data_IF_424233585566
#
_entry.id   IF_424233585566
#
_cell.length_a   1.000
_cell.length_b   1.000
_cell.length_c   1.000
_cell.angle_alpha   90.00
_cell.angle_beta   90.00
_cell.angle_gamma   90.00
#
_symmetry.space_group_name_H-M   'P 1'
#
loop_
_entity.id
_entity.type
_entity.pdbx_description
1 polymer ?
#
# COMPACT_ATOMS: atom_id res chain seq x y z
N UNK A 1 -7.89 12.12 12.02
CA UNK A 1 -7.87 10.52 11.75
C UNK A 1 -6.74 9.99 11.68
N UNK A 2 -6.62 8.90 12.19
CA UNK A 2 -5.73 8.34 12.68
C UNK A 2 -5.02 7.92 11.78
N UNK A 3 -3.16 7.04 11.84
CA UNK A 3 -2.88 6.33 10.22
C UNK A 3 -3.75 5.08 9.76
N UNK A 4 -3.68 4.94 8.37
CA UNK A 4 -4.30 4.13 7.82
C UNK A 4 -5.76 4.45 7.61
N UNK A 5 -6.57 5.72 7.69
CA UNK A 5 -7.93 6.09 7.71
C UNK A 5 -8.53 5.53 8.82
N UNK A 6 -9.98 5.41 8.43
CA UNK A 6 -10.83 4.88 9.05
C UNK A 6 -11.28 3.71 8.71
N UNK A 7 -11.64 3.13 7.47
CA UNK A 7 -12.10 2.40 6.18
C UNK A 7 -11.82 0.97 6.95
N UNK A 8 -10.60 0.41 7.59
CA UNK A 8 -10.08 -0.93 7.95
C UNK A 8 -10.96 -1.13 9.71
N UNK A 9 -11.02 -0.03 10.15
CA UNK A 9 -12.46 -0.24 11.04
C UNK A 9 -13.69 -0.65 11.46
N UNK A 10 -14.27 -0.44 10.25
CA UNK A 10 -15.64 -0.38 9.57
C UNK A 10 -16.35 -1.64 9.49
N UNK A 11 -17.38 -1.95 9.65
CA UNK A 11 -18.17 -3.07 9.30
C UNK A 11 -18.38 -3.12 7.68
N UNK A 12 -17.54 -3.98 6.42
CA UNK A 12 -18.32 -3.63 5.42
C UNK A 12 -19.66 -4.77 5.10
N UNK A 13 -20.48 -3.94 4.04
CA UNK A 13 -21.72 -4.88 3.45
C UNK A 13 -20.70 -5.69 2.72
N UNK A 14 -21.26 -7.61 2.88
CA UNK A 14 -21.33 -7.89 0.89
C UNK A 14 -22.01 -7.55 0.09
N UNK A 15 -21.76 -7.15 -0.68
CA UNK A 15 -22.17 -6.24 -2.17
C UNK A 15 -22.34 -7.60 -3.07
N UNK A 16 -21.30 -8.57 -3.03
CA UNK A 16 -21.39 -9.55 -4.18
C UNK A 16 -20.57 -10.79 -3.80
N UNK A 17 -21.15 -12.16 -3.73
CA UNK A 17 -20.58 -12.87 -3.22
C UNK A 17 -20.78 -14.23 -4.69
N UNK A 18 -19.14 -14.93 -5.31
CA UNK A 18 -19.39 -15.51 -6.15
C UNK A 18 -17.90 -16.44 -6.54
N UNK A 19 -18.30 -17.50 -7.32
CA UNK A 19 -16.83 -18.76 -7.10
C UNK A 19 -15.82 -17.49 -7.89
N UNK A 20 -15.11 -17.64 -7.31
CA UNK A 20 -13.54 -17.06 -7.07
C UNK A 20 -13.92 -15.15 -7.04
N UNK A 21 -14.83 -14.67 -6.42
CA UNK A 21 -14.67 -13.53 -6.66
C UNK A 21 -15.69 -12.73 -5.56
N UNK A 22 -15.54 -11.60 -4.64
CA UNK A 22 -15.92 -11.53 -3.19
C UNK A 22 -15.43 -9.86 -3.60
N UNK A 23 -16.73 -9.08 -3.18
CA UNK A 23 -17.26 -7.69 -3.51
C UNK A 23 -17.63 -7.38 -1.96
N UNK A 24 -17.46 -6.21 -1.44
CA UNK A 24 -17.83 -5.54 0.23
C UNK A 24 -17.92 -4.45 -0.02
N UNK A 25 -18.65 -3.81 0.25
CA UNK A 25 -18.77 -2.45 0.37
C UNK A 25 -19.17 -1.72 1.93
N UNK A 26 -18.47 -0.38 2.18
CA UNK A 26 -19.03 0.48 2.90
C UNK A 26 -19.41 1.98 2.47
N UNK A 27 -20.34 2.29 2.86
CA UNK A 27 -20.92 3.69 2.63
C UNK A 27 -20.94 4.31 4.09
N UNK A 28 -20.33 5.43 3.90
CA UNK A 28 -20.63 6.45 5.00
C UNK A 28 -21.71 6.38 5.93
N UNK A 29 -21.44 6.75 7.25
CA UNK A 29 -22.39 6.63 8.02
C UNK A 29 -22.05 7.93 9.58
N UNK A 30 -23.12 7.65 10.52
CA UNK A 30 -22.65 8.98 11.03
C UNK A 30 -20.93 9.36 11.84
N UNK A 31 -20.25 7.69 12.10
CA UNK A 31 -19.92 7.74 12.88
C UNK A 31 -17.84 8.09 12.12
N UNK A 32 -18.53 7.59 10.62
CA UNK A 32 -17.33 7.72 9.50
C UNK A 32 -17.31 9.37 9.22
N UNK A 33 -18.42 10.08 8.97
CA UNK A 33 -18.86 11.51 9.25
C UNK A 33 -18.11 12.21 9.95
N UNK A 34 -18.01 11.77 11.19
CA UNK A 34 -17.41 12.61 12.42
C UNK A 34 -15.94 12.98 12.46
N UNK A 35 -15.26 11.54 11.55
CA UNK A 35 -13.97 11.28 11.75
C UNK A 35 -13.55 11.91 9.94
N UNK A 36 -14.01 12.33 8.89
CA UNK A 36 -14.02 12.25 7.84
C UNK A 36 -15.58 12.98 7.18
N UNK A 37 -15.27 14.13 7.14
CA UNK A 37 -16.73 14.89 6.69
C UNK A 37 -17.12 15.01 5.31
N UNK A 38 -16.80 13.85 4.43
CA UNK A 38 -17.71 13.74 3.44
C UNK A 38 -17.97 12.57 2.66
N UNK A 39 -19.62 12.63 2.76
CA UNK A 39 -20.20 11.41 1.89
C UNK A 39 -19.50 10.75 0.87
N UNK A 40 -19.41 8.97 1.25
CA UNK A 40 -18.64 8.49 0.43
C UNK A 40 -19.30 7.06 0.41
N UNK A 41 -18.88 6.32 -0.86
CA UNK A 41 -18.59 4.75 -0.76
C UNK A 41 -17.31 4.34 -0.90
N UNK A 42 -16.73 3.20 -0.62
CA UNK A 42 -15.63 2.43 -0.91
C UNK A 42 -16.17 1.09 -1.21
N UNK A 43 -15.85 0.63 -2.20
CA UNK A 43 -16.26 -0.82 -2.69
C UNK A 43 -14.47 -1.47 -2.78
N UNK A 44 -14.39 -2.93 -2.38
CA UNK A 44 -13.34 -3.49 -2.05
C UNK A 44 -13.56 -4.75 -2.78
N UNK A 45 -13.14 -5.27 -4.00
CA UNK A 45 -13.36 -6.35 -4.75
C UNK A 45 -12.04 -7.45 -4.73
N UNK A 46 -12.27 -8.60 -4.29
CA UNK A 46 -11.29 -9.65 -4.20
C UNK A 46 -11.72 -10.50 -5.75
N UNK A 47 -10.68 -10.82 -6.56
CA UNK A 47 -10.86 -11.52 -7.97
C UNK A 47 -10.09 -12.66 -7.66
N UNK A 48 -10.47 -14.36 -7.36
CA UNK A 48 -9.19 -15.14 -7.95
C UNK A 48 -8.64 -15.38 -8.99
N UNK A 49 -7.13 -15.04 -9.27
CA UNK A 49 -6.79 -15.76 -11.15
C UNK A 49 -6.09 -16.82 -10.50
N UNK A 50 -5.52 -17.30 -11.99
CA UNK A 50 -4.84 -18.76 -12.30
C UNK A 50 -4.12 -19.09 -10.94
N UNK A 51 -2.93 -17.60 -10.44
CA UNK A 51 -1.96 -18.16 -9.56
C UNK A 51 -2.06 -17.27 -8.72
N UNK A 52 -3.10 -16.50 -8.00
CA UNK A 52 -3.65 -15.05 -7.06
C UNK A 52 -4.90 -14.77 -6.78
N UNK A 53 -4.65 -13.29 -6.68
CA UNK A 53 -5.80 -12.73 -6.79
C UNK A 53 -5.12 -11.16 -7.29
N UNK A 54 -6.49 -10.61 -7.51
CA UNK A 54 -6.88 -9.21 -7.89
C UNK A 54 -7.15 -8.07 -6.32
N UNK A 55 -6.87 -7.10 -5.96
CA UNK A 55 -7.64 -6.83 -5.21
C UNK A 55 -7.95 -5.51 -5.78
N UNK A 56 -8.90 -4.89 -6.13
CA UNK A 56 -9.72 -3.75 -6.58
C UNK A 56 -10.30 -2.47 -5.71
N UNK A 57 -9.79 -1.53 -5.58
CA UNK A 57 -11.25 -0.18 -5.01
C UNK A 57 -11.36 0.47 -5.97
N UNK A 58 -12.77 0.66 -5.03
CA UNK A 58 -13.64 1.96 -5.67
C UNK A 58 -14.16 2.66 -4.96
N UNK A 59 -13.43 3.98 -5.47
CA UNK A 59 -13.68 5.28 -4.17
C UNK A 59 -15.00 5.94 -5.30
N UNK A 60 -16.31 6.23 -4.30
CA UNK A 60 -17.10 6.94 -4.92
C UNK A 60 -17.33 8.29 -3.49
N UNK A 61 -17.72 9.22 -4.59
CA UNK A 61 -17.76 10.75 -3.82
C UNK A 61 -19.43 10.72 -4.16
N UNK A 62 -20.60 10.31 -2.94
CA UNK A 62 -21.90 10.25 -3.17
C UNK A 62 -22.47 11.73 -2.17
N UNK A 63 -21.74 12.58 -2.13
CA UNK A 63 -21.83 13.79 -1.76
C UNK A 63 -22.15 15.20 -2.52
N UNK A 64 -22.20 16.19 -2.15
CA UNK A 64 -22.35 17.18 -3.16
C UNK A 64 -21.23 18.26 -3.40
N UNK A 65 -20.41 17.98 -2.42
CA UNK A 65 -18.95 18.77 -2.74
C UNK A 65 -17.39 18.17 -3.31
N UNK A 66 -16.58 19.03 -3.38
CA UNK A 66 -15.29 18.22 -3.97
C UNK A 66 -14.68 16.98 -2.91
N UNK A 67 -13.89 15.74 -2.98
CA UNK A 67 -13.87 15.06 -1.95
C UNK A 67 -12.08 14.96 -2.08
N UNK A 68 -11.66 15.44 -1.26
CA UNK A 68 -9.71 14.68 -1.07
C UNK A 68 -10.12 13.44 -0.58
N UNK A 69 -9.20 12.85 -1.10
CA UNK A 69 -8.97 11.23 -1.13
C UNK A 69 -7.92 10.75 -1.14
N UNK A 70 -6.89 9.50 -0.69
CA UNK A 70 -6.37 8.74 -0.59
C UNK A 70 -6.47 7.64 -0.27
N UNK A 71 -5.98 6.54 -1.29
CA UNK A 71 -6.51 5.03 -0.96
C UNK A 71 -4.80 4.13 -1.16
N UNK A 72 -4.80 3.30 -0.56
CA UNK A 72 -4.16 2.20 -0.62
C UNK A 72 -3.89 0.97 -0.43
N UNK A 73 -3.47 -0.55 -0.74
CA UNK A 73 -3.11 -1.75 0.09
C UNK A 73 -2.35 -1.62 1.20
N UNK A 74 -2.68 -2.96 2.12
CA UNK A 74 -1.67 -3.03 3.03
C UNK A 74 -1.65 -4.34 3.23
N UNK A 75 -1.23 -5.30 1.98
CA UNK A 75 -1.19 -7.25 1.90
C UNK A 75 0.04 -7.26 3.15
N UNK A 76 -0.25 -8.20 3.85
CA UNK A 76 1.38 -8.70 4.21
C UNK A 76 1.57 -9.78 4.12
N UNK A 77 2.65 -10.63 3.63
CA UNK A 77 2.94 -12.00 3.26
C UNK A 77 4.36 -12.63 4.53
N UNK A 78 3.72 -13.62 4.75
CA UNK A 78 4.67 -14.59 5.68
C UNK A 78 5.78 -14.84 4.75
N UNK A 79 6.83 -14.30 5.07
CA UNK A 79 8.36 -14.74 5.07
C UNK A 79 8.79 -15.38 5.97
N UNK A 80 9.69 -16.75 5.73
CA UNK A 80 9.74 -17.02 4.64
C UNK A 80 9.08 -17.84 4.31
N UNK A 81 8.36 -18.39 3.34
CA UNK A 81 6.95 -19.26 2.42
C UNK A 81 6.93 -20.52 2.94
N UNK A 82 8.79 -20.65 2.68
CA UNK A 82 9.36 -22.50 2.93
C UNK A 82 10.20 -22.39 4.21
N UNK A 83 9.52 -23.37 4.78
CA UNK A 83 10.20 -23.88 6.17
C UNK A 83 11.50 -24.29 6.28
N UNK A 84 11.77 -24.27 5.56
CA UNK A 84 13.49 -24.65 5.54
C UNK A 84 14.49 -23.52 5.06
N UNK A 85 13.82 -22.27 4.86
CA UNK A 85 14.45 -21.21 4.25
C UNK A 85 14.65 -19.89 5.85
N UNK A 86 14.99 -19.36 5.76
CA UNK A 86 15.36 -17.59 6.63
C UNK A 86 14.83 -17.06 5.86
N UNK A 87 14.23 -15.70 6.46
CA UNK A 87 14.00 -14.35 6.41
C UNK A 87 15.19 -13.83 5.65
N UNK A 88 16.08 -14.08 6.00
CA UNK A 88 17.54 -13.19 4.95
C UNK A 88 17.65 -14.01 4.12
N UNK A 89 17.26 -14.98 3.16
CA UNK A 89 17.49 -16.13 1.94
C UNK A 89 16.42 -15.23 0.79
N UNK A 90 15.75 -14.29 0.97
CA UNK A 90 14.93 -13.94 0.56
C UNK A 90 15.44 -12.14 -0.06
N UNK A 91 15.00 -11.61 -0.79
CA UNK A 91 14.84 -9.99 -1.95
C UNK A 91 13.74 -9.52 -2.16
N UNK A 92 13.76 -7.97 -1.84
CA UNK A 92 13.23 -7.53 -2.79
C UNK A 92 13.80 -7.04 -3.95
N UNK A 93 12.63 -7.37 -5.03
CA UNK A 93 13.58 -7.56 -6.51
C UNK A 93 12.37 -6.87 -7.64
N UNK A 94 12.68 -5.58 -7.68
CA UNK A 94 12.29 -4.72 -8.87
C UNK A 94 12.09 -5.35 -10.08
N UNK A 95 11.52 -5.06 -11.15
CA UNK A 95 11.10 -5.51 -12.65
C UNK A 95 12.30 -4.96 -13.57
N UNK A 96 12.39 -3.14 -12.76
CA UNK A 96 13.84 -2.74 -13.18
C UNK A 96 14.35 -2.40 -12.30
N UNK A 97 16.20 -1.45 -12.88
CA UNK A 97 16.80 -1.06 -11.52
C UNK A 97 16.36 0.14 -11.66
N UNK A 98 16.46 0.54 -10.00
CA UNK A 98 15.59 1.23 -9.05
C UNK A 98 16.88 2.72 -8.86
N UNK A 99 16.58 4.04 -9.30
CA UNK A 99 17.37 4.98 -8.50
C UNK A 99 15.98 5.50 -7.26
N UNK A 100 16.51 5.48 -6.00
CA UNK A 100 15.72 5.69 -5.46
C UNK A 100 16.41 6.29 -4.25
N UNK A 101 15.24 7.17 -3.54
CA UNK A 101 16.03 7.67 -1.89
C UNK A 101 14.76 7.45 -1.14
N UNK A 102 15.03 6.67 -0.03
CA UNK A 102 13.31 6.05 0.25
C UNK A 102 13.82 7.69 1.94
N UNK A 103 12.80 8.44 1.85
CA UNK A 103 12.65 9.31 3.12
C UNK A 103 12.68 8.70 4.83
N UNK A 104 13.16 9.34 5.65
CA UNK A 104 13.04 8.61 6.95
C UNK A 104 11.77 8.96 7.53
N UNK A 105 11.47 8.35 8.19
CA UNK A 105 10.51 8.63 9.20
C UNK A 105 10.82 9.19 10.59
N UNK A 106 10.57 10.46 11.31
CA UNK A 106 10.94 11.64 12.07
C UNK A 106 9.62 11.59 13.07
N UNK A 107 9.82 11.96 14.49
CA UNK A 107 8.68 12.62 15.33
C UNK A 107 7.37 12.00 15.20
N UNK A 108 6.63 12.68 15.29
CA UNK A 108 5.36 12.08 15.45
C UNK A 108 4.81 11.32 13.90
N UNK A 109 5.67 10.02 13.17
CA UNK A 109 5.70 10.02 12.29
C UNK A 109 5.64 10.52 10.94
N UNK A 110 6.12 11.89 10.79
CA UNK A 110 6.59 12.48 9.98
C UNK A 110 7.10 11.83 8.91
N UNK A 111 7.23 12.44 7.42
CA UNK A 111 8.52 11.95 6.31
C UNK A 111 8.81 12.64 6.23
N UNK A 112 10.40 12.95 6.29
CA UNK A 112 11.64 13.72 5.77
C UNK A 112 12.47 13.69 5.15
N UNK A 113 12.78 13.93 3.94
CA UNK A 113 13.18 13.99 2.59
C UNK A 113 14.88 14.35 3.03
N UNK A 114 14.89 15.28 4.65
CA UNK A 114 16.48 15.73 4.30
C UNK A 114 17.07 14.53 4.74
N UNK A 115 16.44 13.31 5.09
CA UNK A 115 16.97 12.22 6.05
C UNK A 115 16.63 10.91 5.43
N UNK A 116 17.62 10.10 5.02
CA UNK A 116 17.59 9.12 4.14
C UNK A 116 17.66 7.64 5.45
N UNK A 117 16.64 6.52 4.90
CA UNK A 117 16.77 5.53 5.09
C UNK A 117 17.85 4.44 4.30
N UNK A 118 17.27 4.62 3.20
CA UNK A 118 17.56 3.55 1.84
C UNK A 118 17.62 4.51 0.60
N UNK A 119 19.10 4.10 0.05
CA UNK A 119 19.24 4.80 -0.91
C UNK A 119 19.58 3.84 -1.92
N UNK A 120 19.18 3.80 -3.50
CA UNK A 120 19.13 2.82 -4.58
C UNK A 120 20.00 3.44 -5.62
N UNK A 121 21.17 3.47 -6.40
CA UNK A 121 21.73 3.61 -7.78
C UNK A 121 21.79 3.16 -8.99
N UNK A 122 20.44 2.39 -9.29
CA UNK A 122 20.64 1.76 -10.28
C UNK A 122 20.75 -0.30 -9.51
N UNK A 123 20.03 -0.59 -8.66
CA UNK A 123 19.53 -1.44 -7.91
C UNK A 123 18.49 -2.15 -8.28
N UNK A 124 18.79 -3.07 -8.64
CA UNK A 124 17.08 -3.86 -8.77
C UNK A 124 16.60 -5.25 -7.98
N UNK A 125 17.65 -5.48 -6.80
CA UNK A 125 17.68 -5.91 -6.35
C UNK A 125 17.89 -5.60 -4.37
N UNK A 126 16.98 -5.77 -3.64
CA UNK A 126 17.44 -5.45 -1.69
C UNK A 126 17.40 -6.54 -1.33
N UNK A 127 18.72 -6.89 -0.71
CA UNK A 127 18.65 -8.59 0.29
C UNK A 127 17.50 -8.23 1.20
N UNK A 128 17.07 -9.21 1.81
CA UNK A 128 15.64 -8.94 2.76
C UNK A 128 16.85 -8.98 4.48
N UNK A 129 16.57 -8.05 5.10
CA UNK A 129 16.72 -8.36 6.57
C UNK A 129 16.17 -7.10 7.14
N UNK A 130 16.17 -7.69 8.83
CA UNK A 130 14.87 -7.42 9.62
C UNK A 130 14.94 -5.50 9.90
N UNK A 131 17.04 -5.29 9.86
CA UNK A 131 16.87 -4.23 9.88
C UNK A 131 17.13 -3.13 8.76
N UNK A 132 16.46 -3.43 7.25
CA UNK A 132 16.05 -2.49 6.66
C UNK A 132 14.34 -1.94 7.43
N UNK A 133 14.02 -2.08 8.48
CA UNK A 133 12.64 -1.57 8.62
C UNK A 133 12.86 -1.21 10.51
N UNK A 134 13.89 -1.21 10.99
CA UNK A 134 14.51 -0.26 12.04
C UNK A 134 13.92 0.94 12.35
N UNK A 135 13.57 1.81 11.24
CA UNK A 135 12.85 2.92 11.22
C UNK A 135 11.69 3.38 10.18
N UNK A 136 10.99 2.24 10.83
CA UNK A 136 9.80 1.72 10.11
C UNK A 136 9.69 1.69 8.33
N UNK A 137 8.59 1.61 7.60
CA UNK A 137 8.94 1.32 6.11
C UNK A 137 9.82 1.78 5.42
N UNK A 138 10.02 1.53 4.39
CA UNK A 138 11.21 2.02 2.83
C UNK A 138 10.06 2.65 2.31
N UNK A 139 9.53 3.37 2.02
CA UNK A 139 8.34 4.42 0.98
C UNK A 139 9.63 4.59 -0.46
N UNK A 140 8.93 4.14 -1.71
CA UNK A 140 9.40 4.43 -3.02
C UNK A 140 8.38 5.25 -3.79
N UNK A 141 8.82 5.81 -4.30
CA UNK A 141 8.09 6.80 -5.43
C UNK A 141 8.20 7.11 -6.88
N UNK A 142 7.13 6.70 -7.67
CA UNK A 142 7.13 7.31 -8.99
C UNK A 142 8.50 5.62 -9.69
N UNK A 143 8.53 4.69 -8.99
CA UNK A 143 9.53 3.57 -9.58
C UNK A 143 9.56 3.64 -11.06
N UNK A 144 10.36 2.95 -11.37
CA UNK A 144 10.25 2.79 -13.20
C UNK A 144 9.55 1.47 -13.00
N UNK A 145 9.44 0.46 -12.07
CA UNK A 145 8.84 -0.91 -12.05
C UNK A 145 7.74 -0.46 -11.70
N UNK A 146 6.76 -1.29 -12.40
CA UNK A 146 5.71 -1.82 -11.97
C UNK A 146 4.94 -2.99 -11.30
N UNK A 147 6.60 -3.95 -10.91
CA UNK A 147 6.33 -4.98 -10.60
C UNK A 147 6.97 -5.00 -9.09
N UNK A 148 6.63 -5.60 -8.31
CA UNK A 148 7.68 -6.16 -6.99
C UNK A 148 7.55 -7.28 -6.34
N UNK A 149 8.83 -8.05 -6.04
CA UNK A 149 8.55 -9.53 -6.17
C UNK A 149 9.60 -9.49 -4.28
N UNK A 150 8.77 -10.19 -3.77
CA UNK A 150 9.12 -10.85 -2.48
C UNK A 150 9.54 -12.91 -2.81
N UNK A 151 10.98 -12.78 -3.05
CA UNK A 151 11.49 -14.04 -3.53
C UNK A 151 12.27 -14.51 -2.77
N UNK A 152 12.76 -15.86 -2.87
CA UNK A 152 13.77 -16.59 -2.69
C UNK A 152 14.54 -16.81 -3.92
N UNK A 153 15.85 -16.43 -4.34
CA UNK A 153 16.39 -16.32 -5.55
C UNK A 153 16.94 -17.45 -5.91
N UNK A 154 17.00 -18.68 -4.81
CA UNK A 154 17.57 -20.04 -5.13
C UNK A 154 16.67 -20.84 -5.49
N UNK A 155 15.61 -20.79 -4.72
CA UNK A 155 14.01 -21.94 -4.90
C UNK A 155 13.04 -21.04 -6.11
N UNK A 156 13.09 -19.65 -6.24
CA UNK A 156 11.88 -19.11 -7.22
C UNK A 156 10.49 -19.04 -6.47
N UNK A 157 10.60 -19.51 -4.83
CA UNK A 157 9.69 -19.94 -4.56
C UNK A 157 9.13 -17.82 -4.03
N UNK A 158 8.11 -17.34 -3.80
CA UNK A 158 7.62 -16.02 -3.18
C UNK A 158 6.35 -15.98 -3.60
N UNK A 159 6.17 -14.16 -3.77
CA UNK A 159 5.05 -13.41 -4.27
C UNK A 159 5.64 -12.50 -5.12
N UNK A 160 4.71 -11.79 -5.83
CA UNK A 160 5.12 -10.39 -6.85
C UNK A 160 4.04 -9.87 -6.78
N UNK A 161 3.66 -8.37 -6.43
CA UNK A 161 2.93 -7.57 -7.04
C UNK A 161 3.25 -6.79 -7.94
N UNK A 162 1.91 -6.74 -8.77
CA UNK A 162 1.72 -5.56 -9.66
C UNK A 162 0.83 -4.37 -9.31
N UNK A 163 1.52 -3.12 -9.34
CA UNK A 163 0.55 -2.24 -8.39
C UNK A 163 1.34 -0.51 -9.98
N UNK A 164 0.75 -0.97 -10.80
CA UNK A 164 0.91 -0.20 -11.41
C UNK A 164 0.09 1.37 -11.65
N UNK A 165 -0.92 1.13 -11.34
CA UNK A 165 -1.80 2.09 -10.86
C UNK A 165 -1.64 3.15 -9.69
N UNK A 166 -0.52 2.93 -8.90
CA UNK A 166 -0.10 3.28 -7.73
C UNK A 166 1.10 4.46 -7.78
N UNK A 167 1.35 5.44 -7.50
CA UNK A 167 2.76 5.93 -7.48
C UNK A 167 3.43 6.11 -6.42
N UNK A 168 3.07 4.94 -5.49
CA UNK A 168 3.99 4.78 -3.84
C UNK A 168 3.92 3.90 -4.09
N UNK A 169 4.80 2.79 -3.42
CA UNK A 169 5.05 1.60 -2.82
C UNK A 169 5.67 1.92 -1.26
N UNK A 170 4.85 1.61 -0.44
CA UNK A 170 5.77 1.18 0.72
C UNK A 170 5.94 -0.04 1.04
N UNK A 171 6.96 -0.83 1.80
CA UNK A 171 7.70 -1.76 1.80
C UNK A 171 8.03 -1.79 3.63
N UNK A 172 7.06 -2.52 4.46
CA UNK A 172 7.36 -2.82 5.64
C UNK A 172 7.21 -4.18 6.34
N UNK A 173 8.00 -4.27 7.33
CA UNK A 173 8.05 -5.42 8.29
C UNK A 173 8.11 -5.03 9.78
N UNK A 174 7.40 -5.57 10.83
CA UNK A 174 7.31 -5.51 12.44
C UNK A 174 8.96 -5.51 13.34
N UNK A 175 9.31 -4.27 13.45
CA UNK A 175 10.18 -4.15 13.74
C UNK A 175 11.06 -4.92 15.32
N UNK A 176 10.22 -5.73 15.17
CA UNK A 176 9.98 -7.23 16.69
C UNK A 176 10.61 -8.03 15.79
N UNK A 177 11.11 -8.27 14.57
CA UNK A 177 11.57 -9.44 13.73
C UNK A 177 10.51 -10.42 13.23
N UNK A 178 9.42 -9.63 12.67
CA UNK A 178 8.45 -10.83 12.38
C UNK A 178 8.17 -10.79 11.37
N UNK A 179 7.70 -12.21 11.33
CA UNK A 179 8.13 -13.04 9.53
C UNK A 179 7.24 -12.92 8.72
N UNK A 180 7.11 -11.64 8.63
CA UNK A 180 6.49 -11.24 7.34
C UNK A 180 6.57 -9.81 7.11
N UNK A 181 6.78 -9.56 5.47
CA UNK A 181 6.54 -8.47 4.88
C UNK A 181 5.53 -7.56 4.11
N UNK A 182 5.13 -6.50 4.78
CA UNK A 182 3.94 -5.92 3.79
C UNK A 182 4.39 -5.41 2.67
N UNK A 183 3.98 -5.44 1.27
CA UNK A 183 4.00 -4.72 -0.24
C UNK A 183 2.76 -3.86 0.07
N UNK A 184 2.72 -2.34 0.12
CA UNK A 184 1.82 -1.56 -0.03
C UNK A 184 1.65 -0.11 -0.85
N UNK A 185 1.28 -0.69 -1.67
CA UNK A 185 0.40 0.23 -2.89
C UNK A 185 -0.37 1.39 -2.51
N UNK A 186 0.33 2.64 -2.83
CA UNK A 186 -1.08 3.65 -2.21
C UNK A 186 -0.51 5.41 -3.57
N UNK A 187 -2.18 5.49 -3.45
CA UNK A 187 -1.85 7.50 -4.04
C UNK A 187 -1.55 8.07 -3.43
N UNK A 188 -1.57 8.03 -1.88
CA UNK A 188 -0.86 9.34 -0.82
C UNK A 188 -0.36 8.28 0.12
N UNK A 189 0.29 9.32 0.67
CA UNK A 189 1.46 8.43 1.88
C UNK A 189 1.02 9.39 3.17
N UNK A 190 2.03 9.27 4.38
CA UNK A 190 1.73 10.17 5.27
C UNK A 190 2.39 11.56 5.21
N UNK A 191 2.17 12.40 6.03
CA UNK A 191 2.57 13.71 5.91
C UNK A 191 3.84 14.21 5.97
N UNK A 192 4.17 14.45 5.19
CA UNK A 192 5.59 15.39 5.18
C UNK A 192 6.00 16.58 6.40
N UNK A 193 7.49 16.01 6.98
CA UNK A 193 7.89 17.41 7.60
C UNK A 193 7.77 18.56 7.11
N UNK A 194 7.74 18.71 6.39
CA UNK A 194 7.59 20.27 5.71
C UNK A 194 5.98 20.82 5.19
N UNK A 195 4.87 19.50 5.50
CA UNK A 195 3.58 20.03 5.19
C UNK A 195 3.01 20.81 5.77
N UNK A 196 2.04 21.73 5.98
CA UNK A 196 1.14 22.07 6.62
C UNK A 196 0.16 21.32 6.94
N UNK A 197 -0.99 22.39 7.65
CA UNK A 197 -2.02 21.26 8.20
C UNK A 197 -3.58 20.92 7.37
N UNK A 198 -3.55 21.33 6.48
CA UNK A 198 -4.57 21.29 5.55
C UNK A 198 -4.48 20.14 4.48
N UNK A 199 -5.89 19.44 4.81
CA UNK A 199 -5.87 17.99 4.50
C UNK A 199 -5.56 17.54 2.84
N UNK A 200 -6.37 18.76 2.30
CA UNK A 200 -6.41 18.61 1.00
C UNK A 200 -5.24 18.99 0.04
N UNK A 201 -4.35 19.28 0.77
CA UNK A 201 -2.84 19.97 0.73
C UNK A 201 -1.96 18.43 0.60
N UNK A 202 -2.30 17.68 1.35
CA UNK A 202 -1.31 16.66 1.57
C UNK A 202 -0.86 15.96 0.57
N UNK A 203 0.82 15.57 0.29
CA UNK A 203 1.12 14.93 -0.74
C UNK A 203 0.50 13.61 -1.33
N UNK A 204 -0.04 13.75 -2.41
CA UNK A 204 -0.74 12.05 -3.18
C UNK A 204 -2.01 12.74 -2.99
N UNK A 205 -2.92 13.49 -2.05
CA UNK A 205 -4.20 13.87 -2.31
C UNK A 205 -4.74 14.24 -3.25
N UNK A 206 -5.96 12.93 -3.20
CA UNK A 206 -6.64 13.35 -5.26
C UNK A 206 -8.26 13.84 -4.66
N UNK A 207 -8.82 14.76 -5.13
CA UNK A 207 -9.75 14.90 -5.44
C UNK A 207 -10.68 14.78 -6.08
N UNK A 208 -11.70 13.86 -5.68
CA UNK A 208 -12.98 13.85 -6.28
C UNK A 208 -14.43 14.46 -6.62
N UNK A 209 -14.81 14.88 -7.80
CA UNK A 209 -15.86 15.59 -7.67
C UNK A 209 -17.33 15.36 -7.54
N UNK A 210 -18.62 15.91 -6.82
CA UNK A 210 -19.28 15.34 -6.46
C UNK A 210 -19.60 14.47 -7.85
N UNK A 211 -20.06 12.74 -7.37
CA UNK A 211 -21.19 12.14 -8.15
C UNK A 211 -19.48 10.95 -8.50
N UNK A 212 -18.56 11.78 -8.37
CA UNK A 212 -17.69 10.76 -9.48
C UNK A 212 -17.28 9.78 -8.52
N UNK A 213 -16.32 8.95 -9.71
CA UNK A 213 -16.09 7.71 -9.21
C UNK A 213 -14.42 7.23 -9.57
N UNK A 214 -13.84 6.75 -8.94
CA UNK A 214 -11.98 6.39 -9.44
C UNK A 214 -11.92 4.90 -9.24
N UNK A 215 -10.90 4.29 -9.40
CA UNK A 215 -10.85 2.98 -9.51
C UNK A 215 -9.32 2.71 -9.59
N UNK A 216 -8.72 2.11 -8.83
CA UNK A 216 -7.56 1.00 -8.58
C UNK A 216 -7.49 -0.35 -8.50
N UNK A 217 -6.47 -1.00 -8.63
CA UNK A 217 -6.10 -2.28 -8.70
C UNK A 217 -4.70 -2.49 -8.07
N UNK A 218 -4.43 -3.61 -7.72
CA UNK A 218 -2.91 -4.27 -7.66
C UNK A 218 -3.43 -5.90 -7.78
N UNK A 219 -2.29 -6.59 -8.39
CA UNK A 219 -2.65 -7.86 -8.34
C UNK A 219 -1.18 -8.45 -7.59
N UNK A 220 -1.62 -10.16 -6.99
CA UNK A 220 -1.04 -10.55 -6.39
C UNK A 220 -0.92 -12.30 -7.22
N UNK A 221 0.84 -12.60 -7.16
CA UNK A 221 1.40 -14.20 -7.99
C UNK A 221 1.69 -14.23 -7.05
N UNK A 222 1.60 -16.01 -6.95
CA UNK A 222 2.25 -16.80 -5.83
C UNK A 222 3.41 -16.96 -6.80
N UNK A 223 4.86 -17.36 -6.78
CA UNK A 223 5.44 -17.71 -7.00
C UNK A 223 6.15 -19.14 -7.36
#
# INVERSE_FOLDING_TARGET
MGRHGFARHQEFALAEQGEGRLVLRLDSNPATLEAYPFPCALTVAYTLTENGYETAFTVENTGDKPMPYAIGGHPGFNIPVDEQAAFEDYVIRFEKEETQRCPGIVGDKLLDYSQITLELEGEREIPLRHELFARDALIFENLNSHTVALVNPATGKGVEMEFSQFPLLGIWSAQNNGPYVCLEPWTGCGTLATEGDVFEQKKGMRTLAPSGKESYAFTIRFL
#
